data_IF_209163857016
#
_entry.id   IF_209163857016
#
_cell.length_a   1.000
_cell.length_b   1.000
_cell.length_c   1.000
_cell.angle_alpha   90.00
_cell.angle_beta   90.00
_cell.angle_gamma   90.00
#
_symmetry.space_group_name_H-M   'P 1'
#
loop_
_entity.id
_entity.type
_entity.pdbx_description
1 polymer ?
#
# COMPACT_ATOMS: atom_id res chain seq x y z
N UNK A 1 -28.14 -3.90 9.48
CA UNK A 1 -26.81 -4.53 8.22
C UNK A 1 -26.32 -2.98 8.74
N UNK A 2 -25.35 -2.56 9.75
CA UNK A 2 -24.13 -1.22 9.58
C UNK A 2 -23.48 -1.34 8.00
N UNK A 3 -23.62 -0.10 7.22
CA UNK A 3 -22.64 0.08 6.55
C UNK A 3 -21.26 -0.02 6.82
N UNK A 4 -20.19 -0.95 6.21
CA UNK A 4 -18.84 -1.07 6.54
C UNK A 4 -18.26 0.00 6.22
N UNK A 5 -17.73 0.65 7.36
CA UNK A 5 -16.87 2.86 6.75
C UNK A 5 -16.03 2.02 6.10
N UNK A 6 -16.05 3.32 4.88
CA UNK A 6 -14.96 3.03 4.31
C UNK A 6 -14.15 4.21 4.51
N UNK A 7 -12.40 4.42 4.45
CA UNK A 7 -11.59 5.35 4.96
C UNK A 7 -11.75 6.33 4.32
N UNK A 8 -11.56 8.02 4.38
CA UNK A 8 -11.14 8.60 3.08
C UNK A 8 -10.15 8.53 2.50
N UNK A 9 -8.79 7.85 2.42
CA UNK A 9 -8.02 7.22 1.40
C UNK A 9 -8.46 6.06 0.61
N UNK A 10 -10.02 5.52 0.94
CA UNK A 10 -10.67 4.21 0.07
C UNK A 10 -11.65 4.73 -0.68
N UNK A 11 -12.01 6.04 -0.51
CA UNK A 11 -13.36 6.49 -1.64
C UNK A 11 -13.13 6.92 -2.65
N UNK A 12 -13.60 6.05 -3.56
CA UNK A 12 -14.11 6.33 -5.15
C UNK A 12 -15.43 7.03 -5.52
N UNK A 13 -15.19 8.43 -4.74
CA UNK A 13 -15.36 9.75 -5.43
C UNK A 13 -14.73 10.69 -6.19
N UNK A 14 -14.87 10.90 -7.37
CA UNK A 14 -13.85 11.53 -8.31
C UNK A 14 -14.36 13.32 -8.06
N UNK A 15 -13.53 13.95 -7.80
CA UNK A 15 -13.39 15.36 -7.11
C UNK A 15 -13.83 15.67 -5.99
N UNK A 16 -13.86 14.40 -4.86
CA UNK A 16 -13.18 14.88 -3.81
C UNK A 16 -12.23 15.55 -3.06
N UNK A 17 -12.65 16.38 -2.13
CA UNK A 17 -11.41 16.76 -1.17
C UNK A 17 -11.22 16.10 0.08
N UNK A 18 -10.25 15.59 0.60
CA UNK A 18 -9.71 14.86 2.05
C UNK A 18 -8.78 15.30 2.57
N UNK A 19 -8.57 15.51 3.76
CA UNK A 19 -6.97 16.02 4.14
C UNK A 19 -6.79 14.60 4.60
N UNK A 20 -5.10 13.75 3.99
CA UNK A 20 -4.27 12.84 4.37
C UNK A 20 -3.25 12.85 4.86
N UNK A 21 -2.63 11.90 6.15
CA UNK A 21 -1.05 11.77 6.19
C UNK A 21 -0.72 12.16 4.81
N UNK A 22 0.58 11.94 4.99
CA UNK A 22 1.75 11.68 3.68
C UNK A 22 1.46 10.48 3.37
N UNK A 23 1.81 9.40 4.27
CA UNK A 23 1.74 8.15 4.10
C UNK A 23 0.29 7.27 3.60
N UNK A 24 -0.87 8.16 4.11
CA UNK A 24 -2.07 7.91 3.45
C UNK A 24 -1.88 8.22 2.06
N UNK A 25 -1.48 9.53 1.58
CA UNK A 25 -1.76 9.75 0.40
C UNK A 25 -0.61 9.00 -0.55
N UNK A 26 0.21 8.37 -0.08
CA UNK A 26 1.28 7.72 -0.88
C UNK A 26 0.42 6.32 -0.75
N UNK A 27 -0.35 5.77 -0.12
CA UNK A 27 -1.18 4.57 -0.52
C UNK A 27 -1.89 4.94 -1.46
N UNK A 28 -2.73 5.63 -1.09
CA UNK A 28 -3.77 6.50 -1.95
C UNK A 28 -3.22 6.24 -3.60
N UNK A 29 -2.37 6.76 -3.44
CA UNK A 29 -1.64 6.98 -4.98
C UNK A 29 -1.07 5.91 -5.47
N UNK A 30 -1.14 4.89 -4.74
CA UNK A 30 -1.15 3.80 -5.03
C UNK A 30 -1.97 2.99 -5.70
N UNK A 31 -3.29 2.50 -5.01
CA UNK A 31 -4.62 2.39 -5.49
C UNK A 31 -5.08 3.25 -6.68
N UNK A 32 -4.73 4.85 -6.65
CA UNK A 32 -5.38 5.31 -8.01
C UNK A 32 -4.33 4.99 -9.21
N UNK A 33 -3.10 4.48 -8.65
CA UNK A 33 -2.22 3.85 -10.18
C UNK A 33 -2.69 2.64 -10.30
N UNK A 34 -3.94 1.93 -9.87
CA UNK A 34 -4.08 0.15 -10.34
C UNK A 34 -2.51 -0.41 -9.44
N UNK A 35 -2.49 -0.02 -8.25
CA UNK A 35 -1.70 -0.95 -8.00
C UNK A 35 -2.30 -2.82 -7.52
N UNK A 36 -1.28 -3.31 -7.57
CA UNK A 36 -1.82 -4.86 -7.14
C UNK A 36 -0.96 -6.11 -6.15
N UNK A 37 0.11 -5.30 -5.73
CA UNK A 37 1.13 -6.02 -4.61
C UNK A 37 1.87 -5.15 -3.85
N UNK A 38 1.49 -4.60 -2.65
CA UNK A 38 2.45 -4.33 -1.75
C UNK A 38 3.25 -5.26 -1.11
N UNK A 39 4.44 -4.89 -0.57
CA UNK A 39 5.10 -5.81 0.61
C UNK A 39 6.41 -5.00 1.21
N UNK A 40 6.45 -4.93 2.35
CA UNK A 40 7.05 -3.83 3.39
C UNK A 40 7.80 -4.68 4.53
N UNK A 41 8.88 -4.29 4.86
CA UNK A 41 8.63 -4.83 6.54
C UNK A 41 8.86 -3.38 7.18
N UNK A 42 8.17 -3.74 8.35
CA UNK A 42 8.23 -2.66 9.37
C UNK A 42 9.15 -2.11 10.03
N UNK A 43 9.27 -0.57 9.84
CA UNK A 43 9.50 0.53 10.00
C UNK A 43 9.50 1.81 9.33
N UNK A 44 9.30 2.29 10.99
CA UNK A 44 9.02 4.15 11.02
C UNK A 44 10.15 5.24 10.32
N UNK A 45 9.50 6.26 9.47
CA UNK A 45 8.19 6.44 9.18
C UNK A 45 7.42 5.61 8.21
N UNK A 46 7.85 4.57 7.65
CA UNK A 46 7.17 4.03 6.31
C UNK A 46 6.51 3.16 6.46
N UNK A 47 5.86 2.30 7.76
CA UNK A 47 4.83 1.45 8.26
C UNK A 47 3.70 1.38 7.89
N UNK A 48 3.60 2.80 8.02
CA UNK A 48 1.64 3.20 8.27
C UNK A 48 1.25 3.45 6.27
N UNK A 49 2.02 3.47 5.37
CA UNK A 49 2.20 3.11 4.12
C UNK A 49 0.97 1.57 3.36
N UNK A 50 2.31 0.80 4.20
CA UNK A 50 1.58 -0.58 4.02
C UNK A 50 -0.07 -0.95 5.04
N UNK A 51 -0.02 -0.40 6.14
CA UNK A 51 -0.99 -0.26 7.03
C UNK A 51 -2.38 0.09 6.46
N UNK A 52 -2.19 1.60 6.07
CA UNK A 52 -3.16 2.08 4.95
C UNK A 52 -3.47 1.18 3.67
N UNK A 53 -2.89 0.79 3.20
CA UNK A 53 -3.28 -0.07 2.08
C UNK A 53 -3.84 -1.69 2.77
N UNK A 54 -3.49 -1.91 3.59
CA UNK A 54 -3.95 -3.27 4.41
C UNK A 54 -5.43 -3.41 4.12
N UNK A 55 -5.76 -1.40 5.00
CA UNK A 55 -7.78 -1.33 5.41
C UNK A 55 -8.31 -1.66 3.87
N UNK A 56 -7.91 -1.26 2.81
CA UNK A 56 -8.34 -1.47 1.91
C UNK A 56 -8.35 -2.79 0.69
N UNK A 57 -7.28 -3.21 0.94
CA UNK A 57 -6.47 -3.92 0.18
C UNK A 57 -7.72 -5.32 -0.35
N UNK A 58 -8.45 -6.01 0.75
CA UNK A 58 -9.60 -6.63 0.07
C UNK A 58 -10.70 -6.08 -0.83
N UNK A 59 -10.78 -5.25 -0.35
CA UNK A 59 -11.94 -4.08 -0.97
C UNK A 59 -11.48 -4.05 -2.11
N UNK A 60 -10.33 -3.60 -2.89
CA UNK A 60 -9.59 -3.49 -4.20
C UNK A 60 -9.19 -4.56 -4.66
N UNK A 61 -9.12 -6.15 -4.31
CA UNK A 61 -8.30 -7.26 -4.66
C UNK A 61 -6.90 -6.88 -4.37
N UNK A 62 -6.42 -5.99 -3.82
CA UNK A 62 -4.62 -6.08 -3.76
C UNK A 62 -3.90 -7.05 -2.67
N UNK A 63 -2.86 -7.84 -3.29
CA UNK A 63 -1.84 -8.45 -2.10
C UNK A 63 -0.86 -7.21 -1.43
N UNK A 64 -1.63 -7.55 0.22
CA UNK A 64 -0.75 -7.13 1.17
C UNK A 64 -0.28 -7.55 1.93
N UNK A 65 1.02 -7.25 2.41
CA UNK A 65 1.88 -8.10 3.05
C UNK A 65 2.86 -7.96 3.57
N UNK A 66 3.10 -7.86 5.22
CA UNK A 66 4.39 -7.95 5.84
C UNK A 66 5.56 -8.92 5.40
N UNK A 67 6.67 -8.39 4.89
CA UNK A 67 8.08 -9.53 4.78
C UNK A 67 8.44 -9.91 5.88
N UNK A 68 9.65 -10.67 5.82
CA UNK A 68 10.49 -11.07 6.93
C UNK A 68 11.71 -9.92 7.49
N UNK A 69 11.82 -9.04 6.05
CA UNK A 69 12.92 -8.34 6.24
C UNK A 69 13.11 -7.15 4.48
N UNK A 70 13.75 -6.05 3.99
CA UNK A 70 13.56 -5.53 3.26
C UNK A 70 14.05 -5.88 1.97
N UNK A 71 14.46 -7.26 1.89
CA UNK A 71 15.30 -7.41 0.69
C UNK A 71 14.22 -8.81 0.29
N UNK A 72 13.69 -9.41 1.04
CA UNK A 72 12.77 -10.40 0.79
C UNK A 72 11.31 -9.32 0.39
N UNK A 73 10.54 -8.22 0.83
CA UNK A 73 10.13 -6.97 0.38
C UNK A 73 9.90 -6.40 -1.10
N UNK A 74 10.77 -6.76 -1.34
CA UNK A 74 11.91 -6.39 -2.71
C UNK A 74 11.63 -6.92 -3.42
N UNK A 75 12.28 -8.43 -3.02
CA UNK A 75 12.00 -9.34 -4.13
C UNK A 75 10.94 -9.61 -4.75
N UNK A 76 9.45 -9.70 -3.76
CA UNK A 76 8.44 -10.12 -3.47
C UNK A 76 7.90 -9.36 -4.94
N UNK A 77 7.77 -7.81 -4.47
CA UNK A 77 7.52 -6.78 -4.99
C UNK A 77 8.42 -7.21 -7.30
N UNK A 78 9.60 -7.67 -6.94
CA UNK A 78 10.10 -7.23 -8.47
C UNK A 78 10.04 -8.67 -8.89
N UNK A 79 9.34 -9.75 -8.43
CA UNK A 79 9.30 -10.94 -8.92
C UNK A 79 7.32 -10.87 -9.58
N UNK A 80 6.71 -10.33 -8.69
CA UNK A 80 5.32 -9.69 -9.16
C UNK A 80 5.11 -8.60 -10.27
N UNK A 81 6.08 -7.59 -10.33
CA UNK A 81 6.49 -6.58 -11.30
C UNK A 81 6.92 -7.06 -12.87
N UNK A 82 8.05 -8.00 -12.82
CA UNK A 82 8.48 -9.43 -13.94
C UNK A 82 7.25 -9.98 -14.62
N UNK A 83 6.18 -10.24 -13.75
CA UNK A 83 4.68 -10.67 -14.05
C UNK A 83 3.86 -9.30 -14.43
N UNK A 84 3.87 -8.18 -14.83
CA UNK A 84 3.11 -7.45 -15.28
C UNK A 84 2.41 -6.73 -14.41
N UNK A 85 2.79 -6.63 -12.93
CA UNK A 85 1.80 -6.50 -11.93
C UNK A 85 2.34 -5.26 -11.90
N UNK A 86 1.48 -4.31 -11.40
CA UNK A 86 1.94 -2.41 -10.31
C UNK A 86 1.90 -2.93 -8.70
N UNK A 87 3.45 -3.39 -8.54
CA UNK A 87 4.03 -3.25 -7.00
C UNK A 87 4.09 -1.90 -6.58
N UNK A 88 3.90 -2.51 -5.21
CA UNK A 88 4.87 -0.99 -3.96
C UNK A 88 5.47 -1.86 -3.18
N UNK A 89 6.74 -1.72 -2.89
CA UNK A 89 7.69 -1.75 -1.94
C UNK A 89 8.17 -0.65 -1.03
N UNK A 90 7.69 -0.42 0.09
CA UNK A 90 7.57 0.70 1.07
C UNK A 90 8.75 0.70 2.29
N UNK A 91 9.79 1.33 2.69
CA UNK A 91 10.72 1.40 2.88
C UNK A 91 11.62 2.67 3.45
N UNK A 92 11.87 2.13 4.53
CA UNK A 92 12.94 4.10 5.09
C UNK A 92 14.33 3.27 4.73
N UNK A 93 15.29 4.94 4.16
CA UNK A 93 16.87 4.35 3.41
C UNK A 93 17.20 3.55 4.14
N UNK A 94 17.46 3.49 5.41
CA UNK A 94 18.51 2.26 6.12
C UNK A 94 17.75 0.89 5.91
N UNK A 95 17.08 0.72 5.26
CA UNK A 95 16.20 -0.33 5.01
C UNK A 95 16.61 -1.62 3.59
N UNK A 96 17.91 -0.64 2.87
CA UNK A 96 17.98 -0.49 1.27
C UNK A 96 19.41 -1.38 1.85
N UNK A 97 19.86 -2.08 2.73
CA UNK A 97 20.92 -2.82 2.60
C UNK A 97 21.12 -4.10 1.89
#
# INVERSE_FOLDING_TARGET
>A
MSRRWVPPYALNEPGRRVLLLGNQAIARGFLEGGGQVASSYPGTPASEILETIADFAEMYGIYAEWADNERVAFEVCSGAAMCGLRTMCSMKHIGVN
#
